data_IF_791568700293
#
_entry.id   IF_791568700293
#
_cell.length_a   1.000
_cell.length_b   1.000
_cell.length_c   1.000
_cell.angle_alpha   90.00
_cell.angle_beta   90.00
_cell.angle_gamma   90.00
#
_symmetry.space_group_name_H-M   'P 1'
#
loop_
_entity.id
_entity.type
_entity.pdbx_description
1 polymer ?
#
# COMPACT_ATOMS: atom_id res chain seq x y z
N UNK A 1 -37.76 -11.97 4.92
CA UNK A 1 -37.17 -12.26 5.93
C UNK A 1 -35.39 -11.52 5.84
N UNK A 2 -35.56 -11.11 7.69
CA UNK A 2 -34.82 -10.54 7.71
C UNK A 2 -33.29 -10.61 7.42
N UNK A 3 -32.12 -9.65 6.62
CA UNK A 3 -31.21 -9.93 6.62
C UNK A 3 -30.54 -10.04 8.00
N UNK A 4 -29.28 -10.67 8.35
CA UNK A 4 -28.59 -11.03 9.16
C UNK A 4 -27.69 -10.10 9.53
N UNK A 5 -27.97 -9.35 11.10
CA UNK A 5 -26.74 -8.20 11.15
C UNK A 5 -25.88 -8.84 11.47
N UNK A 6 -24.89 -8.51 11.49
CA UNK A 6 -22.97 -8.38 11.64
C UNK A 6 -22.50 -8.87 13.12
N UNK A 7 -23.60 -8.81 13.99
CA UNK A 7 -23.17 -9.52 15.29
C UNK A 7 -23.01 -10.76 15.89
N UNK A 8 -23.00 -12.04 14.98
CA UNK A 8 -23.50 -12.83 15.26
C UNK A 8 -22.32 -13.72 14.55
N UNK A 9 -21.66 -13.21 14.27
CA UNK A 9 -20.04 -14.22 13.93
C UNK A 9 -19.25 -14.88 15.59
N UNK A 10 -19.30 -16.10 15.60
CA UNK A 10 -18.32 -16.87 17.00
C UNK A 10 -17.27 -17.02 16.35
N UNK A 11 -16.21 -16.32 16.25
CA UNK A 11 -15.21 -16.66 15.53
C UNK A 11 -14.27 -18.42 16.44
N UNK A 12 -14.23 -19.13 15.48
CA UNK A 12 -13.80 -20.56 15.72
C UNK A 12 -12.16 -20.39 15.69
N UNK A 13 -12.37 -21.53 16.85
CA UNK A 13 -11.00 -21.23 18.00
C UNK A 13 -9.18 -22.42 17.40
N UNK A 14 -9.79 -22.05 15.73
CA UNK A 14 -8.07 -23.80 15.12
C UNK A 14 -7.37 -22.83 13.77
N UNK A 15 -8.11 -21.80 13.93
CA UNK A 15 -6.97 -20.79 13.22
C UNK A 15 -6.31 -19.87 13.58
N UNK A 16 -4.84 -19.39 12.84
CA UNK A 16 -4.15 -17.94 13.40
C UNK A 16 -4.88 -17.28 12.41
N UNK A 17 -6.08 -16.24 12.31
CA UNK A 17 -6.82 -15.51 11.75
C UNK A 17 -6.11 -13.57 11.91
N UNK A 18 -4.74 -14.33 12.28
CA UNK A 18 -3.91 -12.69 12.23
C UNK A 18 -3.57 -12.15 10.32
N UNK A 19 -4.07 -13.00 9.45
CA UNK A 19 -3.74 -12.59 8.44
C UNK A 19 -4.90 -11.60 7.94
N UNK A 20 -6.44 -12.02 8.33
CA UNK A 20 -7.61 -11.30 7.80
C UNK A 20 -7.66 -9.57 7.80
N UNK A 21 -6.27 -9.09 7.64
CA UNK A 21 -5.88 -7.69 8.14
C UNK A 21 -5.79 -6.48 6.89
N UNK A 22 -7.01 -5.76 5.95
CA UNK A 22 -6.66 -4.85 4.92
C UNK A 22 -4.72 -4.37 4.90
N UNK A 23 -4.26 -4.58 3.90
CA UNK A 23 -3.10 -4.26 3.94
C UNK A 23 -2.80 -3.46 2.14
N UNK A 24 -1.76 -2.59 2.51
CA UNK A 24 -1.55 -1.90 1.24
C UNK A 24 -0.19 -2.43 0.70
N UNK A 25 -0.26 -2.79 -0.61
CA UNK A 25 0.86 -2.99 -1.38
C UNK A 25 1.82 -2.49 -1.81
N UNK A 26 2.99 -2.12 -1.69
CA UNK A 26 3.88 -0.95 -2.31
C UNK A 26 5.12 -1.91 -3.15
N UNK A 27 4.83 -1.35 -4.46
CA UNK A 27 6.43 -1.88 -5.39
C UNK A 27 7.67 -1.48 -4.09
N UNK A 28 9.02 -2.06 -5.29
CA UNK A 28 9.90 -1.72 -4.48
C UNK A 28 10.71 -0.72 -5.85
N UNK A 29 11.03 -1.34 -6.54
CA UNK A 29 11.96 -1.07 -8.27
C UNK A 29 10.87 0.28 -8.99
N UNK A 30 11.51 1.35 -8.79
CA UNK A 30 10.35 2.08 -9.61
C UNK A 30 9.81 2.99 -8.60
N UNK A 31 9.40 2.59 -7.77
CA UNK A 31 8.13 2.73 -6.80
C UNK A 31 8.76 3.31 -5.43
N UNK A 32 9.42 2.70 -4.35
CA UNK A 32 9.98 2.82 -3.46
C UNK A 32 11.98 3.11 -3.09
N UNK A 33 12.02 2.32 -3.88
CA UNK A 33 13.33 2.65 -4.58
C UNK A 33 13.62 2.96 -5.70
N UNK A 34 14.61 3.79 -6.50
CA UNK A 34 14.90 4.63 -7.87
C UNK A 34 15.37 3.00 -8.44
N UNK A 35 14.69 2.64 -9.62
CA UNK A 35 15.14 2.02 -10.84
C UNK A 35 15.65 2.29 -11.78
N UNK A 36 17.14 1.91 -12.67
CA UNK A 36 17.28 2.76 -13.87
C UNK A 36 17.82 1.40 -14.29
N UNK A 37 18.65 0.66 -14.24
CA UNK A 37 18.76 -0.70 -15.05
C UNK A 37 19.34 -1.90 -14.05
N UNK A 38 18.57 -3.03 -14.29
CA UNK A 38 19.07 -4.60 -13.48
C UNK A 38 20.65 -4.33 -13.33
N UNK A 39 21.01 -4.87 -11.56
CA UNK A 39 22.42 -5.07 -11.67
C UNK A 39 22.55 -5.95 -10.49
N UNK A 40 22.09 -7.23 -10.80
CA UNK A 40 21.54 -8.38 -9.58
C UNK A 40 20.82 -7.81 -8.30
N UNK A 41 20.46 -9.14 -7.87
CA UNK A 41 19.44 -9.23 -6.77
C UNK A 41 20.09 -8.48 -5.23
N UNK A 42 21.67 -8.16 -5.16
CA UNK A 42 22.32 -7.24 -4.13
C UNK A 42 22.40 -5.63 -4.43
N UNK A 43 21.33 -5.51 -5.55
CA UNK A 43 21.45 -4.12 -6.31
C UNK A 43 19.87 -3.83 -6.17
N UNK A 44 19.81 -2.57 -4.82
CA UNK A 44 18.68 -1.95 -4.86
C UNK A 44 18.55 -0.51 -4.97
N UNK A 45 18.37 0.51 -5.55
CA UNK A 45 18.33 1.87 -5.57
C UNK A 45 18.24 2.60 -4.47
N UNK A 46 18.75 4.36 -4.50
CA UNK A 46 18.33 5.12 -3.55
C UNK A 46 17.03 5.12 -3.07
N UNK A 47 16.18 5.45 -1.93
CA UNK A 47 15.07 5.95 -1.63
C UNK A 47 14.35 6.82 -2.34
N UNK A 48 12.95 6.54 -2.73
CA UNK A 48 12.40 7.50 -3.26
C UNK A 48 11.56 8.24 -2.33
N UNK A 49 11.78 9.62 -2.02
CA UNK A 49 11.32 10.15 -0.32
C UNK A 49 10.28 10.14 0.03
N UNK A 50 9.50 10.59 -1.02
CA UNK A 50 7.99 11.13 -1.05
C UNK A 50 6.68 9.57 -0.65
N UNK A 51 7.53 8.39 -1.21
CA UNK A 51 7.01 7.18 -1.22
C UNK A 51 7.37 6.69 0.53
N UNK A 52 8.73 6.59 0.50
CA UNK A 52 9.05 6.61 1.95
C UNK A 52 8.18 6.82 3.31
N UNK A 53 7.89 8.48 3.15
CA UNK A 53 7.44 8.99 4.02
C UNK A 53 5.72 8.67 4.43
N UNK A 54 5.81 8.79 2.96
CA UNK A 54 4.06 8.06 2.85
C UNK A 54 3.87 6.66 3.64
N UNK A 55 4.82 5.34 3.00
CA UNK A 55 4.84 4.12 4.05
C UNK A 55 4.75 4.59 5.39
N UNK A 56 5.94 5.25 6.01
CA UNK A 56 6.00 5.48 7.30
C UNK A 56 5.05 6.21 8.19
N UNK A 57 4.30 6.74 7.44
CA UNK A 57 3.10 7.57 7.83
C UNK A 57 1.16 6.37 7.96
N UNK A 58 1.52 5.40 6.98
CA UNK A 58 0.43 4.35 7.55
C UNK A 58 0.75 3.57 8.24
N UNK A 59 2.18 3.39 8.42
CA UNK A 59 2.45 2.72 9.59
C UNK A 59 2.41 2.96 10.86
N UNK A 60 2.90 4.21 10.59
CA UNK A 60 2.39 4.83 12.48
C UNK A 60 0.84 5.39 12.42
N UNK A 61 -0.21 4.95 11.88
CA UNK A 61 -1.82 5.23 11.67
C UNK A 61 -2.31 3.84 12.02
N UNK A 62 -1.05 2.99 11.83
CA UNK A 62 -1.69 1.28 12.30
C UNK A 62 -1.56 0.88 11.00
N UNK A 63 -1.63 1.42 9.85
CA UNK A 63 -2.66 0.27 8.58
C UNK A 63 -0.81 -0.52 8.04
N UNK A 64 -1.81 -1.67 7.85
CA UNK A 64 -0.88 -2.77 7.09
C UNK A 64 -0.41 -2.26 6.34
N UNK A 65 1.00 -2.98 6.13
CA UNK A 65 2.10 -2.11 4.95
C UNK A 65 2.60 -3.36 4.46
N UNK A 66 2.94 -4.09 3.41
CA UNK A 66 3.17 -5.16 2.31
C UNK A 66 4.35 -4.59 1.35
N UNK A 67 5.56 -4.82 1.39
CA UNK A 67 6.34 -5.09 -0.34
C UNK A 67 5.96 -5.76 -0.98
N UNK A 68 5.01 -5.44 -2.09
CA UNK A 68 4.84 -6.32 -2.99
C UNK A 68 5.57 -6.37 -4.34
N UNK A 69 6.69 -7.16 -4.33
CA UNK A 69 7.53 -6.41 -5.48
C UNK A 69 7.86 -7.91 -6.27
N UNK A 70 8.23 -8.12 -7.56
CA UNK A 70 8.25 -9.04 -8.85
C UNK A 70 9.93 -9.86 -8.35
N UNK A 71 10.52 -9.02 -7.30
CA UNK A 71 11.93 -9.43 -7.02
C UNK A 71 11.45 -10.75 -5.87
N UNK A 72 10.48 -10.76 -5.20
CA UNK A 72 9.70 -12.17 -3.90
C UNK A 72 8.99 -13.10 -4.85
N UNK A 73 9.24 -13.36 -5.93
CA UNK A 73 9.11 -14.28 -6.68
C UNK A 73 10.42 -15.26 -6.76
N UNK A 74 11.70 -15.03 -6.49
CA UNK A 74 12.71 -15.55 -6.65
C UNK A 74 13.19 -15.83 -4.53
N UNK A 75 13.33 -16.77 -4.16
CA UNK A 75 13.36 -16.61 -2.65
C UNK A 75 15.11 -16.24 -2.40
N UNK A 76 15.70 -16.27 -2.77
CA UNK A 76 17.26 -15.56 -2.71
C UNK A 76 17.00 -13.78 -3.14
N UNK A 77 16.19 -13.23 -3.18
CA UNK A 77 16.16 -12.06 -3.96
C UNK A 77 15.18 -11.43 -2.43
N UNK A 78 14.69 -11.78 -1.78
CA UNK A 78 14.23 -11.49 -0.51
C UNK A 78 15.05 -10.96 0.30
N UNK A 79 15.64 -11.93 0.92
CA UNK A 79 17.24 -11.29 1.62
C UNK A 79 17.40 -9.85 1.75
N UNK A 80 17.81 -9.55 0.26
CA UNK A 80 18.36 -8.07 -0.13
C UNK A 80 17.63 -7.55 -0.06
N UNK A 81 16.29 -7.72 -0.27
CA UNK A 81 14.81 -6.23 0.41
C UNK A 81 15.00 -5.91 1.38
N UNK A 82 14.74 -7.38 2.59
CA UNK A 82 14.81 -6.96 3.49
C UNK A 82 15.68 -6.11 4.34
N UNK A 83 17.05 -6.51 3.88
CA UNK A 83 18.30 -5.77 4.39
C UNK A 83 18.28 -4.38 4.09
N UNK A 84 17.68 -3.99 3.18
CA UNK A 84 18.00 -3.04 2.26
C UNK A 84 16.16 -1.98 2.86
N UNK A 85 15.17 -2.81 3.24
CA UNK A 85 14.13 -2.00 4.31
C UNK A 85 14.85 -1.69 5.42
N UNK A 86 15.38 -2.78 6.13
CA UNK A 86 16.33 -2.23 7.50
C UNK A 86 17.30 -1.32 7.56
N UNK A 87 17.66 -1.21 6.48
CA UNK A 87 19.03 -0.16 6.39
C UNK A 87 18.30 1.39 6.19
N UNK A 88 16.59 1.58 5.53
CA UNK A 88 15.96 2.46 5.55
C UNK A 88 14.87 2.56 6.84
N UNK A 89 15.17 2.03 7.77
CA UNK A 89 13.79 2.32 8.92
C UNK A 89 12.49 1.90 8.76
N UNK A 90 12.78 0.50 7.46
CA UNK A 90 11.12 -0.04 7.63
C UNK A 90 11.14 -1.57 7.24
N UNK A 91 12.43 -1.74 8.88
CA UNK A 91 12.32 -3.43 9.07
C UNK A 91 10.84 -3.79 9.44
N UNK A 92 10.50 -5.43 9.24
CA UNK A 92 9.32 -5.71 9.66
C UNK A 92 8.19 -6.07 8.65
N UNK A 93 8.59 -5.10 7.60
CA UNK A 93 7.59 -5.17 6.22
C UNK A 93 7.46 -6.59 5.86
N UNK A 94 6.73 -7.36 5.75
CA UNK A 94 6.41 -8.35 4.58
C UNK A 94 6.57 -8.20 3.37
N UNK A 95 7.56 -9.17 2.84
CA UNK A 95 7.96 -8.91 1.55
C UNK A 95 7.23 -10.31 0.83
N UNK A 96 6.48 -9.69 -0.47
CA UNK A 96 5.33 -11.04 -1.03
C UNK A 96 5.35 -10.74 -2.61
N UNK A 97 5.20 -11.56 -3.27
CA UNK A 97 4.76 -11.37 -4.59
C UNK A 97 3.76 -12.27 -4.70
N UNK A 98 2.65 -12.20 -3.71
CA UNK A 98 1.27 -12.93 -3.86
C UNK A 98 0.18 -11.80 -3.63
N UNK A 99 -1.00 -12.00 -4.28
CA UNK A 99 -1.87 -10.72 -3.77
C UNK A 99 -2.63 -11.94 -3.27
N UNK A 100 -4.09 -11.38 -2.51
CA UNK A 100 -4.96 -12.13 -1.56
C UNK A 100 -5.81 -10.99 -1.82
N UNK A 101 -6.98 -11.75 -0.95
CA UNK A 101 -8.32 -10.74 -0.85
C UNK A 101 -8.33 -9.65 -0.41
N UNK A 102 -7.31 -9.70 1.16
CA UNK A 102 -7.13 -8.52 1.83
C UNK A 102 -6.07 -7.00 1.15
N UNK A 103 -5.45 -7.33 0.23
CA UNK A 103 -4.97 -6.20 -0.18
C UNK A 103 -6.25 -5.04 -1.18
N UNK A 104 -5.90 -4.07 -0.52
CA UNK A 104 -6.85 -2.93 -0.75
C UNK A 104 -6.89 -1.99 -1.29
N UNK A 105 -5.41 -1.81 -1.52
CA UNK A 105 -4.34 -0.57 -2.81
C UNK A 105 -2.95 -1.18 -2.86
N UNK A 106 -2.56 -0.87 -4.12
CA UNK A 106 -1.45 -1.12 -5.02
C UNK A 106 -1.19 0.22 -5.26
N UNK A 107 0.08 0.11 -4.89
CA UNK A 107 1.08 1.40 -5.24
C UNK A 107 2.12 0.97 -5.86
N UNK A 108 2.48 1.15 -7.45
CA UNK A 108 3.44 0.83 -8.54
C UNK A 108 3.92 1.58 -9.42
N UNK A 109 4.49 1.92 -9.45
CA UNK A 109 5.13 2.83 -11.05
C UNK A 109 4.33 2.26 -12.63
N UNK A 110 4.50 0.88 -12.63
CA UNK A 110 3.67 0.28 -13.83
C UNK A 110 1.62 0.05 -13.68
N UNK A 111 1.64 0.50 -12.80
CA UNK A 111 -0.33 0.01 -12.57
C UNK A 111 -0.49 1.29 -13.31
N UNK A 112 -1.84 0.49 -14.19
CA UNK A 112 -2.92 1.34 -14.65
C UNK A 112 -4.19 0.85 -14.03
N UNK A 113 -4.98 1.82 -12.89
CA UNK A 113 -6.55 1.22 -12.70
C UNK A 113 -6.91 1.10 -13.64
N UNK A 114 -7.80 0.29 -14.00
CA UNK A 114 -9.63 0.10 -14.72
C UNK A 114 -10.80 0.32 -14.04
N UNK A 115 -11.58 0.89 -14.43
CA UNK A 115 -12.88 1.04 -14.51
C UNK A 115 -13.63 -0.20 -14.05
N UNK A 116 -14.10 -0.64 -12.66
CA UNK A 116 -14.57 -1.59 -12.27
C UNK A 116 -15.41 -2.08 -13.16
N UNK A 117 -15.38 -3.79 -13.40
CA UNK A 117 -16.25 -4.47 -14.67
C UNK A 117 -16.42 -3.56 -15.69
N UNK A 118 -15.56 -3.39 -16.59
CA UNK A 118 -15.30 -2.77 -17.73
C UNK A 118 -14.39 -2.42 -18.84
N UNK A 119 -12.84 -3.44 -18.15
CA UNK A 119 -11.74 -3.06 -18.74
C UNK A 119 -11.07 -1.18 -18.99
N UNK A 120 -12.25 -0.22 -19.02
CA UNK A 120 -11.50 0.49 -19.51
C UNK A 120 -10.43 1.51 -18.29
N UNK A 121 -9.07 2.08 -18.71
CA UNK A 121 -8.06 2.20 -18.15
C UNK A 121 -8.63 4.28 -17.64
N UNK A 122 -8.44 4.59 -16.27
CA UNK A 122 -8.88 5.92 -15.73
C UNK A 122 -6.76 6.44 -16.51
N UNK A 123 -7.57 7.71 -17.03
CA UNK A 123 -6.70 8.22 -18.14
C UNK A 123 -6.42 9.33 -17.08
N UNK A 124 -7.01 10.50 -16.33
CA UNK A 124 -6.91 11.47 -15.50
C UNK A 124 -7.21 11.24 -14.28
N UNK A 125 -7.24 11.92 -13.52
CA UNK A 125 -7.38 12.63 -11.98
C UNK A 125 -8.88 12.25 -11.86
N UNK A 126 -9.63 10.81 -11.17
CA UNK A 126 -11.10 10.61 -11.29
C UNK A 126 -11.37 10.31 -9.75
N UNK A 127 -12.11 10.65 -9.59
CA UNK A 127 -12.99 10.23 -7.98
C UNK A 127 -12.52 8.70 -7.35
N UNK A 128 -12.83 8.01 -8.84
CA UNK A 128 -12.36 6.80 -8.93
C UNK A 128 -11.39 6.30 -8.75
N UNK A 129 -10.57 6.96 -9.02
CA UNK A 129 -9.30 6.53 -9.13
C UNK A 129 -8.29 7.31 -7.77
N UNK A 130 -9.50 7.44 -6.85
CA UNK A 130 -8.62 8.35 -5.07
C UNK A 130 -8.15 6.80 -4.18
N UNK A 131 -6.67 7.33 -4.02
CA UNK A 131 -6.58 6.46 -2.82
C UNK A 131 -7.53 6.18 -2.05
N UNK A 132 -7.15 4.76 -1.73
CA UNK A 132 -8.57 4.41 -0.28
C UNK A 132 -7.69 4.75 1.16
N UNK A 133 -6.61 4.84 0.69
CA UNK A 133 -5.99 5.38 2.28
C UNK A 133 -5.49 6.46 2.17
N UNK A 134 -4.66 7.51 3.26
CA UNK A 134 -4.93 9.12 3.34
C UNK A 134 -3.44 9.50 2.22
N UNK A 135 -3.66 10.62 1.93
CA UNK A 135 -2.58 11.16 1.43
C UNK A 135 -2.19 11.67 1.93
N UNK A 136 -0.23 12.30 2.13
CA UNK A 136 -0.13 13.36 3.11
C UNK A 136 -0.58 14.61 3.00
N UNK A 137 -1.07 15.05 1.68
CA UNK A 137 -2.09 16.46 1.62
C UNK A 137 -2.83 16.30 2.56
N UNK A 138 -3.83 15.84 2.94
CA UNK A 138 -4.71 15.91 4.35
C UNK A 138 -4.50 16.48 5.16
N UNK A 139 -2.75 16.50 5.65
CA UNK A 139 -2.56 17.80 6.72
C UNK A 139 -2.32 19.06 5.93
N UNK A 140 -2.83 19.55 4.67
CA UNK A 140 -2.94 21.31 4.99
C UNK A 140 -4.34 21.48 5.84
N UNK A 141 -3.86 22.26 6.87
CA UNK A 141 -4.92 23.18 7.76
C UNK A 141 -5.84 23.98 6.60
N UNK A 142 -7.03 23.49 6.88
CA UNK A 142 -8.07 24.40 6.22
C UNK A 142 -8.53 25.97 7.00
N UNK A 143 -7.02 27.00 6.10
CA UNK A 143 -7.26 27.80 6.14
C UNK A 143 -8.08 28.22 4.98
N UNK A 144 -9.44 29.54 5.28
CA UNK A 144 -9.87 29.67 4.04
C UNK A 144 -10.89 28.62 3.83
N UNK A 145 -12.23 27.94 4.46
CA UNK A 145 -13.48 27.89 4.42
C UNK A 145 -13.81 29.60 5.10
N UNK A 146 -14.71 30.17 4.31
CA UNK A 146 -15.20 31.24 4.74
C UNK A 146 -16.54 31.01 5.20
N UNK A 147 -16.24 31.76 6.00
CA UNK A 147 -16.87 31.83 7.27
C UNK A 147 -18.83 31.72 7.19
N UNK A 148 -19.86 30.78 6.56
CA UNK A 148 -21.28 30.75 7.49
C UNK A 148 -21.75 30.80 8.36
N UNK A 149 -21.89 32.44 8.93
CA UNK A 149 -22.34 32.59 10.05
C UNK A 149 -21.95 33.96 10.14
N UNK A 150 -22.71 35.12 10.39
CA UNK A 150 -23.93 35.46 10.86
C UNK A 150 -24.54 36.89 10.03
N UNK A 151 -25.43 37.17 9.80
CA UNK A 151 -26.40 38.44 9.22
C UNK A 151 -26.88 38.30 8.07
#
# INVERSE_FOLDING_TARGET
MSSPTLSNIQPSTDGDFSDDVPWIGVDLDGTLARFSTWRGFGHIGKPIKSMMERVRNWQKEGYKVKIFTARASIPDAIPPVEKWLKKHKLAGLEVTNRKDFFMVELWDDRCIQVVTNSGKPIRSPSVMARPKVPLLEEAFPHENRPSLAEN
#
